data_IF_242103919040
#
_entry.id   IF_242103919040
#
_cell.length_a   1.000
_cell.length_b   1.000
_cell.length_c   1.000
_cell.angle_alpha   90.00
_cell.angle_beta   90.00
_cell.angle_gamma   90.00
#
_symmetry.space_group_name_H-M   'P 1'
#
loop_
_entity.id
_entity.type
_entity.pdbx_description
1 polymer ?
#
# COMPACT_ATOMS: atom_id res chain seq x y z
N UNK A 1 -14.61 -2.66 -13.30
CA UNK A 1 -15.01 -2.97 -12.03
C UNK A 1 -14.62 -2.11 -11.14
N UNK A 2 -15.02 -1.60 -9.84
CA UNK A 2 -15.14 -0.50 -9.44
C UNK A 2 -14.22 -0.86 -8.05
N UNK A 3 -13.52 -0.46 -7.55
CA UNK A 3 -12.77 -0.58 -6.02
C UNK A 3 -13.51 0.15 -4.62
N UNK A 4 -14.23 -0.91 -3.87
CA UNK A 4 -14.63 -0.70 -3.19
C UNK A 4 -13.76 0.14 -2.21
N UNK A 5 -13.60 1.38 -2.26
CA UNK A 5 -12.40 2.40 -1.32
C UNK A 5 -13.44 3.41 -0.85
N UNK A 6 -13.06 3.60 0.72
CA UNK A 6 -13.75 4.60 1.92
C UNK A 6 -12.90 5.73 1.22
N UNK A 7 -14.04 7.39 1.42
CA UNK A 7 -13.53 8.27 1.06
C UNK A 7 -12.67 8.83 1.76
N UNK A 8 -11.88 8.26 2.59
CA UNK A 8 -10.93 8.08 3.69
C UNK A 8 -9.71 8.04 2.73
N UNK A 9 -9.91 6.33 2.61
CA UNK A 9 -8.38 6.52 1.70
C UNK A 9 -8.71 6.74 0.26
N UNK A 10 -9.29 7.08 0.01
CA UNK A 10 -9.60 7.90 -1.65
C UNK A 10 -8.81 9.57 -1.26
N UNK A 11 -9.26 10.07 -0.33
CA UNK A 11 -8.31 11.49 0.23
C UNK A 11 -6.74 10.67 0.75
N UNK A 12 -6.80 9.89 0.99
CA UNK A 12 -5.15 9.58 0.85
C UNK A 12 -4.23 9.43 -0.02
N UNK A 13 -4.73 8.27 -1.30
CA UNK A 13 -4.63 8.18 -2.32
C UNK A 13 -3.99 10.01 -3.08
N UNK A 14 -4.99 10.87 -2.73
CA UNK A 14 -4.96 12.31 -3.34
C UNK A 14 -3.57 12.84 -3.52
N UNK A 15 -3.20 12.41 -2.21
CA UNK A 15 -1.30 12.76 -1.07
C UNK A 15 -0.32 11.71 -2.09
N UNK A 16 -0.60 10.83 -2.59
CA UNK A 16 0.79 10.02 -3.07
C UNK A 16 0.96 10.47 -4.52
N UNK A 17 1.99 11.27 -4.16
CA UNK A 17 2.95 11.75 -5.66
C UNK A 17 2.71 10.66 -7.05
N UNK A 18 2.41 10.67 -8.42
CA UNK A 18 1.92 9.96 -9.51
C UNK A 18 3.17 9.63 -9.90
N UNK A 19 3.45 8.25 -10.38
CA UNK A 19 4.90 7.47 -10.58
C UNK A 19 5.46 7.18 -9.70
N UNK A 20 4.96 7.29 -8.47
CA UNK A 20 6.08 6.98 -7.11
C UNK A 20 5.62 5.13 -7.19
N UNK A 21 6.72 4.51 -6.63
CA UNK A 21 5.57 3.05 -5.55
C UNK A 21 5.96 3.50 -4.40
N UNK A 22 4.67 2.66 -4.04
CA UNK A 22 4.42 3.01 -2.72
C UNK A 22 4.11 1.69 -1.86
N UNK A 23 4.69 1.96 -0.69
CA UNK A 23 4.48 1.16 0.73
C UNK A 23 3.43 1.31 1.12
N UNK A 24 1.71 -0.04 1.19
CA UNK A 24 0.97 0.67 2.36
C UNK A 24 1.21 -0.12 3.24
N UNK A 25 1.23 0.38 4.45
CA UNK A 25 1.50 -0.17 5.84
C UNK A 25 0.31 -0.60 6.20
N UNK A 26 0.20 -1.83 6.92
CA UNK A 26 -1.31 -1.65 7.34
C UNK A 26 -2.33 -1.60 6.27
N UNK A 27 -2.11 -2.69 5.48
CA UNK A 27 -2.75 -2.60 3.83
C UNK A 27 -4.06 -3.07 4.31
N UNK A 28 -4.47 -3.89 5.07
CA UNK A 28 -5.93 -4.83 5.58
C UNK A 28 -6.16 -5.11 4.20
N UNK A 29 -7.30 -4.95 4.10
CA UNK A 29 -8.37 -5.63 2.63
C UNK A 29 -7.54 -5.41 1.31
N UNK A 30 -6.20 -4.31 1.24
CA UNK A 30 -5.89 -3.89 -0.08
C UNK A 30 -6.50 -3.32 -1.15
N UNK A 31 -7.42 -2.30 -0.85
CA UNK A 31 -8.43 -1.62 -1.37
C UNK A 31 -7.34 -0.59 -1.71
N UNK A 32 -6.42 0.44 -0.73
CA UNK A 32 -5.99 1.86 -1.35
C UNK A 32 -4.99 1.18 -2.33
N UNK A 33 -4.12 0.11 -2.40
CA UNK A 33 -3.03 -0.38 -2.69
C UNK A 33 -3.65 -0.59 -4.59
N UNK A 34 -5.19 -1.42 -4.20
CA UNK A 34 -5.55 -2.00 -5.85
C UNK A 34 -6.37 -0.64 -6.51
N UNK A 35 -6.29 0.40 -5.91
CA UNK A 35 -6.61 1.59 -6.03
C UNK A 35 -5.68 2.61 -7.03
N UNK A 36 -4.80 2.92 -6.33
CA UNK A 36 -4.02 3.15 -6.75
C UNK A 36 -2.73 2.54 -7.91
N UNK A 37 -3.00 1.25 -8.32
CA UNK A 37 -2.90 0.45 -9.44
C UNK A 37 -3.55 0.59 -10.64
N UNK A 38 -5.22 0.86 -10.08
CA UNK A 38 -6.06 0.71 -11.30
C UNK A 38 -6.06 1.97 -11.31
N UNK A 39 -6.06 3.16 -10.90
CA UNK A 39 -5.70 4.85 -11.50
C UNK A 39 -4.77 4.62 -12.00
N UNK A 40 -3.90 4.38 -12.26
CA UNK A 40 -1.86 4.49 -12.73
C UNK A 40 -1.54 5.51 -11.93
N UNK A 41 -1.75 5.57 -10.66
CA UNK A 41 -1.47 6.65 -9.68
C UNK A 41 0.32 6.03 -9.40
N UNK A 42 0.03 4.89 -9.33
CA UNK A 42 1.73 3.97 -8.74
C UNK A 42 1.51 2.51 -9.86
N UNK A 43 3.24 2.67 -10.25
CA UNK A 43 2.93 1.54 -11.39
C UNK A 43 3.43 0.25 -10.58
N UNK A 44 4.02 -0.17 -9.49
CA UNK A 44 3.69 -0.62 -8.24
C UNK A 44 3.70 -0.29 -6.65
N UNK A 45 3.37 -1.08 -6.08
CA UNK A 45 2.94 -1.40 -4.51
C UNK A 45 2.87 -2.62 -3.82
N UNK A 46 3.91 -2.08 -2.36
CA UNK A 46 3.99 -3.09 -1.46
C UNK A 46 3.04 -3.03 -0.87
N UNK A 47 2.31 -4.02 -0.31
CA UNK A 47 0.80 -4.50 0.69
C UNK A 47 2.07 -4.99 1.70
N UNK A 48 1.83 -4.65 3.11
CA UNK A 48 1.96 -4.80 4.16
C UNK A 48 1.39 -5.20 5.46
N UNK A 49 1.28 -6.18 6.35
CA UNK A 49 0.30 -5.98 7.47
C UNK A 49 0.88 -7.03 8.38
N UNK A 50 0.92 -6.93 9.60
CA UNK A 50 1.13 -7.69 10.83
C UNK A 50 0.43 -8.67 10.81
N UNK A 51 -0.39 -9.10 10.50
CA UNK A 51 -1.34 -9.92 10.49
C UNK A 51 -1.61 -10.54 8.99
N UNK A 52 -1.41 -11.84 9.05
CA UNK A 52 -1.78 -12.76 7.80
C UNK A 52 -2.98 -12.47 7.34
N UNK A 53 -3.98 -12.78 8.16
CA UNK A 53 -5.30 -12.44 7.78
C UNK A 53 -5.51 -11.64 7.04
N UNK A 54 -5.12 -10.29 7.33
CA UNK A 54 -5.72 -9.16 6.74
C UNK A 54 -4.90 -9.58 4.92
N UNK A 55 -3.53 -9.47 5.13
CA UNK A 55 -2.67 -9.69 3.96
C UNK A 55 -3.18 -10.67 3.18
N UNK A 56 -4.07 -11.88 3.36
CA UNK A 56 -4.72 -12.52 2.55
C UNK A 56 -5.55 -12.37 1.71
N UNK A 57 -6.29 -11.40 2.33
CA UNK A 57 -7.72 -10.53 1.97
C UNK A 57 -6.96 -9.41 0.44
N UNK A 58 -5.75 -8.75 1.48
CA UNK A 58 -5.70 -8.16 -0.21
C UNK A 58 -4.39 -8.74 -1.26
N UNK A 59 -4.28 -10.25 -0.73
CA UNK A 59 -4.03 -10.87 -2.06
C UNK A 59 -5.00 -11.13 -2.92
N UNK A 60 -6.15 -11.60 -2.26
CA UNK A 60 -7.25 -12.16 -3.14
C UNK A 60 -7.88 -11.03 -3.55
N UNK A 61 -7.99 -9.80 -2.95
CA UNK A 61 -8.27 -8.40 -3.68
C UNK A 61 -7.61 -8.26 -4.61
N UNK A 62 -6.29 -8.03 -5.02
CA UNK A 62 -5.36 -8.12 -5.57
C UNK A 62 -5.84 -8.75 -6.87
N UNK A 63 -6.01 -9.80 -6.79
CA UNK A 63 -6.19 -10.94 -7.66
C UNK A 63 -7.72 -10.85 -8.73
N UNK A 64 -8.60 -10.48 -7.36
CA UNK A 64 -10.21 -10.00 -8.56
C UNK A 64 -10.02 -8.85 -9.19
N UNK A 65 -9.25 -7.85 -8.92
CA UNK A 65 -8.76 -6.55 -9.47
C UNK A 65 -8.01 -6.39 -10.44
N UNK A 66 -7.80 -7.58 -10.70
CA UNK A 66 -6.20 -8.27 -11.89
C UNK A 66 -5.06 -7.08 -11.91
N UNK A 67 -5.15 -6.89 -10.56
CA UNK A 67 -3.43 -5.95 -10.36
C UNK A 67 -2.46 -7.01 -9.42
N UNK A 68 -2.44 -8.05 -9.32
CA UNK A 68 -1.29 -9.49 -8.93
C UNK A 68 0.10 -9.12 -9.20
N UNK A 69 0.02 -8.99 -10.39
CA UNK A 69 1.41 -8.82 -11.12
C UNK A 69 2.25 -6.99 -10.62
N UNK A 70 1.56 -6.01 -10.04
CA UNK A 70 1.69 -5.21 -10.10
C UNK A 70 2.17 -4.73 -8.03
N UNK A 71 1.96 -5.79 -7.79
CA UNK A 71 1.58 -5.64 -6.09
C UNK A 71 2.90 -7.20 -5.58
N UNK A 72 3.45 -6.43 -4.54
CA UNK A 72 3.66 -7.51 -3.46
C UNK A 72 3.87 -7.55 -2.29
N UNK A 73 3.96 -8.83 -1.35
CA UNK A 73 2.81 -8.73 0.15
C UNK A 73 4.62 -8.87 1.33
N UNK A 74 4.04 -8.39 2.05
CA UNK A 74 4.94 -8.64 3.45
C UNK A 74 4.09 -8.67 4.56
N UNK A 75 4.38 -10.06 5.25
CA UNK A 75 3.83 -9.88 6.70
C UNK A 75 4.73 -9.56 7.37
N UNK A 76 4.38 -8.21 7.96
CA UNK A 76 5.78 -7.28 8.19
C UNK A 76 5.20 -6.43 9.61
N UNK A 77 6.16 -6.00 10.76
CA UNK A 77 5.63 -4.97 11.66
C UNK A 77 6.00 -3.86 11.30
N UNK A 78 5.68 -3.32 10.85
CA UNK A 78 5.92 -1.58 10.37
C UNK A 78 6.63 -1.83 9.13
N UNK A 79 7.55 -1.50 9.28
CA UNK A 79 8.89 -1.77 7.95
C UNK A 79 9.89 -2.23 7.87
N UNK A 80 9.86 -3.31 9.01
CA UNK A 80 10.54 -4.33 9.63
C UNK A 80 11.43 -5.01 8.11
N UNK A 81 10.26 -5.62 7.69
CA UNK A 81 10.20 -6.83 6.45
C UNK A 81 10.22 -6.16 5.21
N UNK A 82 10.55 -4.99 5.07
CA UNK A 82 10.33 -4.47 3.59
C UNK A 82 11.92 -3.82 3.22
N UNK A 83 11.94 -4.38 2.10
CA UNK A 83 13.24 -4.39 1.71
C UNK A 83 13.63 -3.01 1.92
N UNK A 84 14.86 -2.22 1.60
CA UNK A 84 15.25 -0.98 0.77
C UNK A 84 15.01 -0.64 -0.05
N UNK A 85 14.61 0.22 -0.35
CA UNK A 85 14.30 1.05 -1.78
C UNK A 85 13.17 0.45 -2.78
N UNK A 86 12.61 -0.63 -1.94
CA UNK A 86 11.04 -1.38 -2.19
C UNK A 86 9.94 0.21 -2.83
N UNK A 87 10.00 0.91 -1.97
CA UNK A 87 9.04 2.00 -2.44
C UNK A 87 9.52 3.25 -2.13
N UNK A 88 8.91 4.40 -2.72
CA UNK A 88 9.12 5.99 -2.58
C UNK A 88 8.17 6.84 -2.20
N UNK A 89 7.13 6.14 -1.48
CA UNK A 89 5.74 6.94 -1.00
C UNK A 89 5.38 5.60 0.07
N UNK A 90 5.54 5.85 1.17
CA UNK A 90 4.98 5.32 2.73
C UNK A 90 3.59 5.83 2.73
N UNK A 91 2.85 4.74 3.10
CA UNK A 91 1.42 5.15 3.66
C UNK A 91 1.29 4.34 4.87
N UNK A 92 1.01 5.18 6.09
CA UNK A 92 0.29 4.32 7.21
C UNK A 92 -1.13 4.98 7.41
N UNK A 93 -1.91 4.60 6.97
CA UNK A 93 -3.26 4.73 6.76
C UNK A 93 -3.95 3.88 8.08
N UNK A 94 -4.57 4.44 8.98
CA UNK A 94 -5.61 3.86 9.87
C UNK A 94 -5.92 3.12 10.97
N UNK A 95 -4.34 3.63 11.73
CA UNK A 95 -4.34 3.26 13.17
C UNK A 95 -5.04 4.39 14.31
N UNK A 96 -5.93 4.06 14.66
CA UNK A 96 -6.68 5.03 15.46
C UNK A 96 -7.23 6.12 15.02
N UNK A 97 -7.50 6.05 13.64
CA UNK A 97 -8.19 7.15 12.95
C UNK A 97 -7.03 7.74 11.78
N UNK A 98 -6.04 8.12 12.09
CA UNK A 98 -5.23 9.24 12.02
C UNK A 98 -4.36 8.88 10.61
N UNK A 99 -4.51 9.77 9.56
CA UNK A 99 -3.55 9.35 8.23
C UNK A 99 -2.49 9.74 7.39
N UNK A 100 -2.05 9.15 7.80
CA UNK A 100 -0.07 9.47 7.42
C UNK A 100 0.56 9.06 6.02
N UNK A 101 1.00 10.24 5.10
CA UNK A 101 1.45 9.76 3.83
C UNK A 101 2.40 10.48 4.20
N UNK A 102 3.82 9.68 3.70
CA UNK A 102 5.18 9.74 4.11
C UNK A 102 5.64 9.60 2.17
N UNK A 103 6.51 10.52 1.93
CA UNK A 103 7.75 10.64 1.25
C UNK A 103 8.75 10.18 1.47
N UNK A 104 9.29 8.82 1.34
CA UNK A 104 10.30 8.36 1.80
C UNK A 104 11.16 7.74 0.51
N UNK A 105 12.50 7.38 1.07
CA UNK A 105 13.12 6.61 -0.04
C UNK A 105 13.32 5.55 1.19
N UNK A 106 13.22 4.03 1.36
CA UNK A 106 13.35 3.09 1.92
C UNK A 106 14.88 3.05 2.21
N UNK A 107 15.80 3.11 1.25
CA UNK A 107 16.74 2.79 1.54
C UNK A 107 17.76 3.51 2.51
N UNK A 108 17.18 4.71 2.21
CA UNK A 108 17.25 5.94 3.49
C UNK A 108 17.24 5.44 5.26
N UNK A 109 16.27 4.54 5.49
CA UNK A 109 15.49 4.35 6.29
C UNK A 109 16.46 3.12 7.68
N UNK A 110 17.10 2.56 6.44
CA UNK A 110 18.13 1.60 6.83
C UNK A 110 19.18 2.14 8.04
N UNK A 111 19.20 2.79 8.90
CA UNK A 111 20.22 3.03 9.59
C UNK A 111 20.42 2.92 10.86
#
# INVERSE_FOLDING_TARGET
MKVPISNRLLLCAEFVPRGTRAADIGTDHGYLAVYLLREGICPFVTAADLREQPLQKARENAARFGVSENMQFFLSDGLQSIPPGAADTIIMAGMGGDLMVRILELSLIHI
#
